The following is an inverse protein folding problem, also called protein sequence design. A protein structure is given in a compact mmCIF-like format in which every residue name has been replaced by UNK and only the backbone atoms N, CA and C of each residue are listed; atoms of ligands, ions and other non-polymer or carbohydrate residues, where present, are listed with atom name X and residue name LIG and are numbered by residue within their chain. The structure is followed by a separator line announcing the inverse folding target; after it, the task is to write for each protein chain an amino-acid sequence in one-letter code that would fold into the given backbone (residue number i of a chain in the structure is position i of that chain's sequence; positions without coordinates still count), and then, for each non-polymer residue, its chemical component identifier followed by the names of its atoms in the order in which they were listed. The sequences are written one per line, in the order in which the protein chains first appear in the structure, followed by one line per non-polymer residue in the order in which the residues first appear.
data_IF_864097621956
#
_entry.id   IF_864097621956
#
_cell.length_a   1.000
_cell.length_b   1.000
_cell.length_c   1.000
_cell.angle_alpha   90.00
_cell.angle_beta   90.00
_cell.angle_gamma   90.00
#
_symmetry.space_group_name_H-M   'P 1'
#
loop_
_entity.id
_entity.type
_entity.pdbx_description
1 polymer ?
#
# COMPACT_ATOMS: atom_id res chain seq x y z
N UNK A 1 45.33 11.79 -78.55
CA UNK A 1 45.16 12.67 -77.70
C UNK A 1 43.53 12.79 -77.31
N UNK A 2 43.34 11.54 -76.71
CA UNK A 2 41.38 11.71 -76.56
C UNK A 2 41.52 10.52 -75.51
N UNK A 3 41.85 10.03 -74.75
CA UNK A 3 41.63 8.88 -73.75
C UNK A 3 42.22 8.96 -72.08
N UNK A 4 42.41 10.59 -71.90
CA UNK A 4 43.02 10.86 -70.43
C UNK A 4 41.92 11.54 -69.42
N UNK A 5 40.82 11.71 -70.13
CA UNK A 5 40.09 13.20 -69.42
C UNK A 5 38.75 12.07 -69.17
N UNK A 6 38.12 11.13 -68.69
CA UNK A 6 37.07 10.89 -68.16
C UNK A 6 36.93 9.59 -67.72
N UNK A 7 38.24 9.73 -66.30
CA UNK A 7 38.09 8.09 -65.61
C UNK A 7 38.58 8.57 -64.00
N UNK A 8 38.16 10.49 -63.90
CA UNK A 8 37.98 10.91 -62.51
C UNK A 8 37.54 11.72 -62.09
N UNK A 9 36.03 11.90 -62.48
CA UNK A 9 34.63 12.29 -61.88
C UNK A 9 33.57 11.31 -61.69
N UNK A 10 33.51 10.19 -61.46
CA UNK A 10 32.26 9.32 -61.95
C UNK A 10 32.80 8.86 -60.17
N UNK A 11 34.00 8.77 -59.45
CA UNK A 11 33.99 7.66 -58.49
C UNK A 11 33.59 8.17 -57.27
N UNK A 12 34.14 10.22 -57.19
CA UNK A 12 33.76 11.15 -56.18
C UNK A 12 32.33 11.15 -55.95
N UNK A 13 31.30 11.66 -57.09
CA UNK A 13 30.01 11.92 -57.33
C UNK A 13 29.65 10.79 -56.29
N UNK A 14 29.32 9.69 -56.98
CA UNK A 14 28.48 8.41 -56.31
C UNK A 14 28.72 8.26 -55.12
N UNK A 15 29.83 7.84 -54.63
CA UNK A 15 29.67 8.08 -53.20
C UNK A 15 29.68 9.14 -52.02
N UNK A 16 29.57 10.71 -52.46
CA UNK A 16 29.26 11.38 -52.25
C UNK A 16 27.24 11.73 -52.19
N UNK A 17 26.90 10.87 -53.19
CA UNK A 17 25.60 10.50 -53.04
C UNK A 17 24.81 9.59 -52.20
N UNK A 18 25.50 8.79 -51.84
CA UNK A 18 25.02 7.31 -51.02
C UNK A 18 25.52 7.79 -49.58
N UNK A 19 26.47 8.53 -49.69
CA UNK A 19 26.96 9.54 -47.86
C UNK A 19 25.59 10.40 -47.75
N UNK A 20 24.76 10.97 -48.47
CA UNK A 20 24.20 11.67 -48.22
C UNK A 20 22.58 11.22 -48.26
N UNK A 21 22.68 9.96 -48.28
CA UNK A 21 20.88 8.74 -48.34
C UNK A 21 21.06 8.44 -46.68
N UNK A 22 22.62 8.53 -46.26
CA UNK A 22 22.58 7.94 -44.88
C UNK A 22 22.47 9.12 -43.88
N UNK A 23 21.62 10.18 -44.22
CA UNK A 23 21.16 11.35 -43.57
C UNK A 23 20.17 11.16 -42.79
N UNK A 24 20.07 9.98 -41.98
CA UNK A 24 18.83 10.60 -40.96
C UNK A 24 17.75 10.48 -41.59
N UNK A 25 17.11 9.29 -41.73
CA UNK A 25 15.42 9.01 -41.33
C UNK A 25 15.16 9.74 -39.66
N UNK A 26 15.45 11.13 -39.39
CA UNK A 26 14.89 11.63 -38.50
C UNK A 26 13.44 11.36 -38.30
N UNK A 27 13.01 10.03 -37.85
CA UNK A 27 11.84 10.32 -37.19
C UNK A 27 11.74 11.42 -36.43
N UNK A 28 10.42 12.39 -37.01
CA UNK A 28 9.85 13.53 -35.50
C UNK A 28 9.24 12.60 -34.47
N UNK A 29 10.03 13.53 -33.54
CA UNK A 29 9.58 13.05 -32.31
C UNK A 29 7.98 12.70 -31.91
N UNK A 30 7.85 11.80 -31.69
CA UNK A 30 6.38 11.52 -31.18
C UNK A 30 6.38 11.76 -29.66
N UNK A 31 5.49 12.95 -29.36
CA UNK A 31 5.10 12.80 -28.16
C UNK A 31 4.67 11.81 -27.27
N UNK A 32 5.25 11.87 -25.75
CA UNK A 32 5.50 10.72 -25.42
C UNK A 32 4.09 11.20 -23.96
N UNK A 33 2.54 10.34 -24.76
CA UNK A 33 1.82 10.75 -23.71
C UNK A 33 1.64 9.58 -22.74
N UNK A 34 1.57 9.90 -21.11
CA UNK A 34 1.48 9.50 -19.92
C UNK A 34 -0.06 9.55 -19.22
N UNK A 35 -0.60 8.79 -19.34
CA UNK A 35 -2.12 8.40 -18.94
C UNK A 35 -2.25 7.82 -17.05
N UNK A 36 -3.50 8.22 -17.05
CA UNK A 36 -3.69 7.29 -15.42
C UNK A 36 -3.34 6.03 -15.31
N UNK A 37 -3.71 5.39 -16.77
CA UNK A 37 -3.47 3.94 -16.94
C UNK A 37 -1.78 3.75 -16.39
N UNK A 38 -1.06 4.12 -16.89
CA UNK A 38 0.51 3.95 -16.68
C UNK A 38 0.95 3.57 -15.12
N UNK A 39 0.37 4.77 -14.13
CA UNK A 39 0.41 4.83 -12.80
C UNK A 39 -0.68 3.62 -12.39
N UNK A 40 -2.03 3.35 -12.49
CA UNK A 40 -2.41 2.03 -12.20
C UNK A 40 -1.59 0.53 -12.63
N UNK A 41 -1.23 0.95 -13.76
CA UNK A 41 -0.53 -0.42 -14.10
C UNK A 41 0.82 -0.25 -13.11
N UNK A 42 1.63 0.67 -12.79
CA UNK A 42 2.47 0.81 -11.93
C UNK A 42 2.39 0.01 -10.94
N UNK A 43 1.21 0.61 -10.34
CA UNK A 43 0.50 0.20 -8.76
C UNK A 43 0.26 -1.09 -8.75
N UNK A 44 -0.56 -1.94 -9.49
CA UNK A 44 -0.43 -2.86 -10.09
C UNK A 44 0.18 -4.30 -9.71
N UNK A 45 1.75 -3.58 -10.63
CA UNK A 45 2.79 -4.48 -10.48
C UNK A 45 3.28 -4.45 -9.22
N UNK A 46 4.05 -3.15 -8.50
CA UNK A 46 4.22 -3.51 -7.30
C UNK A 46 3.57 -4.46 -6.40
N UNK A 47 2.06 -3.88 -6.44
CA UNK A 47 1.18 -5.37 -5.90
C UNK A 47 1.20 -6.58 -6.09
N UNK A 48 1.41 -6.84 -7.26
CA UNK A 48 1.95 -7.65 -7.63
C UNK A 48 3.61 -8.64 -7.52
N UNK A 49 4.59 -8.08 -7.21
CA UNK A 49 5.59 -8.18 -6.44
C UNK A 49 5.60 -8.67 -4.95
N UNK A 50 4.85 -7.52 -4.03
CA UNK A 50 4.28 -7.56 -2.91
C UNK A 50 3.83 -8.80 -2.43
N UNK A 51 3.21 -9.22 -3.38
CA UNK A 51 2.11 -10.37 -2.95
C UNK A 51 3.53 -11.62 -3.52
N UNK A 52 4.59 -11.68 -4.64
CA UNK A 52 5.45 -12.59 -4.71
C UNK A 52 6.13 -12.92 -3.69
N UNK A 53 6.38 -11.75 -2.71
CA UNK A 53 7.75 -11.40 -2.48
C UNK A 53 7.04 -11.81 -0.60
N UNK A 54 5.94 -11.70 -0.23
CA UNK A 54 5.31 -12.20 0.90
C UNK A 54 5.47 -10.78 1.87
N UNK A 55 5.32 -9.41 1.62
CA UNK A 55 5.73 -8.35 2.71
C UNK A 55 4.68 -8.90 3.66
N UNK A 56 4.68 -8.25 4.69
CA UNK A 56 3.52 -7.85 5.71
C UNK A 56 2.78 -7.28 5.75
N UNK A 57 1.49 -6.82 6.28
CA UNK A 57 1.25 -5.64 6.08
C UNK A 57 1.20 -4.30 6.35
N UNK A 58 2.20 -4.42 7.85
CA UNK A 58 3.00 -2.83 7.65
C UNK A 58 3.84 -2.40 7.04
N UNK A 59 4.72 -3.50 6.74
CA UNK A 59 6.02 -3.21 5.86
C UNK A 59 5.10 -2.66 4.30
N UNK A 60 4.04 -3.41 3.92
CA UNK A 60 3.79 -3.27 2.61
C UNK A 60 3.33 -1.25 2.37
N UNK A 61 2.39 -1.03 3.67
CA UNK A 61 2.32 -0.17 3.13
C UNK A 61 3.01 0.91 3.06
N UNK A 62 4.18 1.04 4.13
CA UNK A 62 5.79 1.61 3.82
C UNK A 62 6.03 1.59 2.15
N UNK A 63 5.92 0.41 1.83
CA UNK A 63 6.45 0.52 0.12
C UNK A 63 5.87 1.11 -0.62
N UNK A 64 4.22 1.27 -0.57
CA UNK A 64 3.39 1.66 -0.96
C UNK A 64 3.55 3.52 -1.23
N UNK A 65 4.12 3.53 0.17
CA UNK A 65 3.82 5.28 0.82
C UNK A 65 5.10 6.04 -0.02
N UNK A 66 6.24 5.93 0.57
CA UNK A 66 7.43 6.27 -0.54
C UNK A 66 7.70 6.65 -2.04
N UNK A 67 7.05 5.42 -2.80
CA UNK A 67 7.03 6.10 -4.22
C UNK A 67 5.76 6.79 -4.63
N UNK A 68 4.97 6.72 -3.42
CA UNK A 68 3.53 7.89 -3.77
C UNK A 68 4.09 9.31 -3.71
N UNK A 69 4.88 9.74 -2.21
CA UNK A 69 5.48 10.96 -2.05
C UNK A 69 6.48 10.58 -3.25
N UNK A 70 7.58 10.37 -3.66
CA UNK A 70 8.43 10.73 -5.09
C UNK A 70 7.57 11.02 -6.08
N UNK A 71 6.71 9.78 -6.71
CA UNK A 71 5.72 10.65 -7.62
C UNK A 71 5.25 11.79 -7.27
N UNK A 72 4.37 12.34 -6.33
CA UNK A 72 3.83 13.66 -6.00
C UNK A 72 4.20 14.72 -5.68
N UNK A 73 5.75 14.40 -5.19
CA UNK A 73 7.04 15.62 -5.22
C UNK A 73 7.18 15.90 -6.73
N UNK A 74 7.67 14.78 -7.88
CA UNK A 74 8.02 15.43 -8.98
C UNK A 74 6.48 15.72 -9.66
N UNK A 75 5.23 15.27 -9.39
CA UNK A 75 3.80 15.97 -10.16
C UNK A 75 3.40 16.87 -9.74
N UNK A 76 3.96 17.89 -8.17
CA UNK A 76 3.58 18.74 -7.77
C UNK A 76 4.89 20.03 -7.94
N UNK A 77 5.83 19.77 -9.08
CA UNK A 77 7.00 20.60 -9.13
C UNK A 77 6.41 21.41 -10.82
N UNK A 78 5.71 20.28 -11.15
CA UNK A 78 4.77 20.69 -12.39
C UNK A 78 3.80 21.14 -12.72
N UNK A 79 3.09 21.15 -11.54
CA UNK A 79 1.65 21.88 -11.67
C UNK A 79 0.96 22.39 -10.19
N UNK A 80 1.36 23.83 -10.65
CA UNK A 80 1.09 24.88 -9.66
C UNK A 80 -0.29 24.79 -8.44
N UNK A 81 -0.84 23.66 -8.92
CA UNK A 81 -2.51 23.16 -8.29
C UNK A 81 -2.27 22.87 -6.92
N UNK A 82 -1.01 22.00 -7.03
CA UNK A 82 0.09 21.17 -5.75
C UNK A 82 0.73 21.69 -5.24
N UNK A 83 0.97 21.51 -3.86
CA UNK A 83 1.61 21.99 -2.91
C UNK A 83 3.06 20.59 -2.45
N UNK A 84 4.20 21.13 -2.31
CA UNK A 84 5.38 20.09 -2.06
C UNK A 84 4.54 19.43 -0.61
N UNK A 85 4.62 18.50 -0.72
CA UNK A 85 4.89 17.54 1.02
C UNK A 85 6.00 18.35 1.61
N UNK A 86 7.47 18.97 1.29
CA UNK A 86 8.56 19.02 1.96
C UNK A 86 7.98 20.26 3.17
N UNK A 87 8.22 20.13 4.77
CA UNK A 87 8.30 20.51 5.55
C UNK A 87 6.87 20.28 6.41
N UNK A 88 5.98 19.21 5.52
CA UNK A 88 4.55 18.87 5.94
C UNK A 88 4.77 17.75 6.46
N UNK A 89 5.23 16.64 5.87
CA UNK A 89 6.14 15.33 6.54
C UNK A 89 7.18 15.75 7.23
N UNK A 90 7.36 14.70 8.28
CA UNK A 90 8.06 14.49 9.15
C UNK A 90 9.46 14.44 8.48
N UNK A 91 10.56 15.32 8.92
CA UNK A 91 12.11 15.33 8.18
C UNK A 91 12.05 15.15 6.85
N UNK A 92 11.19 15.26 6.03
CA UNK A 92 11.48 15.30 4.59
C UNK A 92 11.55 17.08 4.15
N UNK A 93 12.85 17.17 3.52
CA UNK A 93 13.24 18.44 2.82
C UNK A 93 12.42 18.64 1.64
N UNK A 94 12.94 19.81 0.86
CA UNK A 94 12.59 19.94 -0.65
C UNK A 94 13.37 19.41 -0.99
N UNK A 95 12.39 18.59 -2.71
CA UNK A 95 13.21 18.10 -3.90
C UNK A 95 14.04 18.68 -4.50
N UNK A 96 15.34 18.01 -5.23
CA UNK A 96 15.99 19.03 -5.89
C UNK A 96 15.48 20.12 -7.10
N UNK A 97 16.03 21.30 -7.24
CA UNK A 97 14.94 22.58 -8.20
C UNK A 97 15.50 21.80 -9.42
N UNK A 98 14.68 21.96 -10.43
CA UNK A 98 15.22 21.84 -12.00
C UNK A 98 15.46 23.19 -12.47
N UNK A 99 16.87 23.49 -12.59
CA UNK A 99 17.54 24.81 -13.25
C UNK A 99 16.62 25.19 -14.79
N UNK A 100 16.23 23.76 -15.31
CA UNK A 100 15.29 24.30 -17.00
C UNK A 100 14.32 23.03 -16.81
N UNK A 101 13.35 23.73 -17.10
CA UNK A 101 12.10 23.02 -16.84
C UNK A 101 11.96 22.72 -18.34
N UNK A 102 12.47 23.04 -19.41
CA UNK A 102 12.36 23.28 -20.30
C UNK A 102 12.47 21.34 -21.20
N UNK A 103 11.58 20.99 -21.71
CA UNK A 103 11.33 19.47 -22.35
C UNK A 103 11.19 18.48 -21.21
N UNK A 104 10.77 19.13 -20.03
CA UNK A 104 10.69 17.75 -19.03
C UNK A 104 9.40 17.25 -19.46
N UNK A 105 8.88 16.18 -19.35
CA UNK A 105 7.79 15.55 -19.37
C UNK A 105 7.49 15.24 -17.16
N UNK A 106 6.99 15.97 -16.66
CA UNK A 106 7.30 15.77 -15.24
C UNK A 106 6.11 14.52 -14.94
N UNK A 107 5.32 14.12 -16.07
CA UNK A 107 3.88 12.59 -15.77
C UNK A 107 5.27 11.86 -15.75
N UNK A 108 6.02 12.07 -17.00
CA UNK A 108 7.21 10.31 -17.19
C UNK A 108 8.17 10.85 -15.98
N UNK A 109 8.75 11.65 -15.77
CA UNK A 109 9.46 11.58 -14.06
C UNK A 109 9.12 11.52 -12.93
N UNK A 110 7.59 11.25 -12.48
CA UNK A 110 6.90 11.11 -11.74
C UNK A 110 6.84 9.25 -11.67
N UNK A 111 6.91 9.05 -12.80
CA UNK A 111 6.20 7.04 -13.21
C UNK A 111 8.06 6.72 -12.72
N UNK A 112 8.89 7.76 -13.46
CA UNK A 112 10.28 6.89 -13.04
C UNK A 112 10.40 7.01 -11.76
N UNK A 113 10.55 8.22 -10.80
CA UNK A 113 10.90 7.94 -9.43
C UNK A 113 9.82 7.01 -8.72
N UNK A 114 8.82 7.34 -9.04
CA UNK A 114 8.03 6.01 -8.36
C UNK A 114 8.47 4.80 -8.95
N UNK A 115 8.94 4.16 -9.65
CA UNK A 115 8.99 3.11 -10.37
C UNK A 115 10.91 2.85 -9.72
N UNK A 116 11.57 3.87 -9.63
CA UNK A 116 12.76 3.72 -8.95
C UNK A 116 12.53 3.44 -7.76
N UNK A 117 11.94 3.98 -6.72
CA UNK A 117 12.21 4.28 -5.24
C UNK A 117 11.31 2.64 -4.80
N UNK A 118 10.47 2.39 -5.99
CA UNK A 118 9.59 1.08 -6.03
C UNK A 118 10.44 -0.29 -5.45
N UNK A 119 11.38 -0.33 -6.38
CA UNK A 119 12.24 -1.32 -6.75
C UNK A 119 13.41 -1.64 -5.59
N UNK A 120 13.59 -0.15 -4.84
CA UNK A 120 14.57 -0.61 -3.88
C UNK A 120 13.82 -1.46 -2.52
N UNK A 121 12.40 -0.75 -2.41
CA UNK A 121 11.80 -1.42 -1.24
C UNK A 121 11.18 -2.88 -1.72
N UNK A 122 11.39 -3.83 -2.44
CA UNK A 122 10.99 -4.74 -3.09
C UNK A 122 11.84 -5.80 -2.56
N UNK A 123 12.20 -7.21 -2.99
CA UNK A 123 13.11 -8.43 -3.21
C UNK A 123 13.16 -8.93 -4.28
N UNK A 124 12.12 -9.04 -5.18
CA UNK A 124 12.35 -9.67 -6.73
C UNK A 124 12.07 -8.02 -7.39
N UNK A 125 13.29 -7.32 -7.18
CA UNK A 125 13.89 -6.24 -8.13
C UNK A 125 13.64 -6.41 -9.61
N UNK A 126 14.20 -7.25 -9.94
CA UNK A 126 13.84 -7.87 -11.36
C UNK A 126 12.83 -7.55 -12.38
N UNK A 127 11.48 -8.61 -11.19
CA UNK A 127 10.02 -8.18 -11.84
C UNK A 127 9.83 -6.62 -12.22
N UNK A 128 10.22 -5.50 -11.40
CA UNK A 128 9.89 -3.94 -11.56
C UNK A 128 10.76 -3.86 -12.45
N UNK A 129 12.19 -4.28 -12.77
CA UNK A 129 13.26 -3.44 -13.39
C UNK A 129 12.87 -4.25 -15.01
N UNK A 130 12.24 -5.17 -15.02
CA UNK A 130 12.36 -5.82 -16.52
C UNK A 130 10.58 -4.94 -17.03
N UNK A 131 9.40 -4.71 -16.05
CA UNK A 131 8.34 -3.83 -16.23
C UNK A 131 8.72 -2.10 -16.71
N UNK A 132 9.71 -1.90 -15.90
CA UNK A 132 10.13 -0.74 -16.32
C UNK A 132 11.02 -0.15 -17.66
N UNK A 133 11.82 -1.15 -17.34
CA UNK A 133 12.55 -1.43 -19.08
C UNK A 133 11.84 -1.17 -20.10
N UNK A 134 10.72 -2.48 -19.98
CA UNK A 134 9.68 -2.33 -21.07
C UNK A 134 9.41 -0.96 -21.56
N UNK A 135 8.93 -0.15 -20.59
CA UNK A 135 8.45 1.48 -20.85
C UNK A 135 9.59 2.28 -21.13
N UNK A 136 10.43 2.14 -20.85
CA UNK A 136 11.54 2.87 -21.47
C UNK A 136 12.01 2.86 -22.67
N UNK A 137 11.73 1.57 -23.30
CA UNK A 137 12.29 1.14 -24.50
C UNK A 137 11.39 2.34 -25.69
N UNK A 138 9.86 2.18 -25.13
CA UNK A 138 9.09 2.25 -26.04
C UNK A 138 9.02 4.18 -26.00
N UNK A 139 9.49 4.82 -24.52
CA UNK A 139 9.64 6.23 -24.51
C UNK A 139 10.81 6.68 -24.99
N UNK A 140 11.76 6.15 -25.09
CA UNK A 140 13.18 6.58 -25.84
C UNK A 140 13.22 6.17 -27.24
N UNK A 141 11.85 5.50 -27.82
CA UNK A 141 11.70 5.18 -28.98
C UNK A 141 11.54 6.27 -29.55
N UNK A 142 10.19 6.84 -28.91
CA UNK A 142 9.21 7.90 -29.34
C UNK A 142 9.71 9.45 -29.18
N UNK A 143 10.13 9.66 -28.32
CA UNK A 143 11.32 10.97 -27.78
C UNK A 143 12.34 10.81 -26.70
N UNK A 144 13.42 10.22 -27.40
CA UNK A 144 14.76 10.03 -26.36
C UNK A 144 15.09 11.22 -25.90
N UNK A 145 14.73 12.15 -26.43
CA UNK A 145 15.40 14.13 -25.84
C UNK A 145 14.60 14.14 -23.82
N UNK A 146 13.21 14.13 -24.58
CA UNK A 146 12.55 14.34 -23.41
C UNK A 146 12.42 13.02 -22.43
N UNK A 147 12.46 11.41 -23.01
CA UNK A 147 12.58 10.73 -22.37
C UNK A 147 13.90 11.07 -21.23
N UNK A 148 15.00 11.55 -21.85
CA UNK A 148 16.25 10.99 -21.14
C UNK A 148 16.29 12.01 -20.32
N UNK A 149 16.04 13.46 -20.41
CA UNK A 149 15.85 14.68 -19.66
C UNK A 149 14.83 14.51 -18.43
N UNK A 150 13.28 13.79 -18.95
CA UNK A 150 12.54 13.50 -17.90
C UNK A 150 12.74 12.13 -16.47
N UNK A 151 13.64 12.03 -17.67
CA UNK A 151 14.53 9.80 -16.64
C UNK A 151 15.38 10.96 -15.46
N UNK A 152 16.23 11.33 -15.88
CA UNK A 152 17.11 11.99 -14.94
C UNK A 152 16.84 12.85 -14.20
N UNK A 153 15.55 13.66 -14.17
CA UNK A 153 15.05 14.60 -13.27
C UNK A 153 14.20 13.69 -12.58
N UNK A 154 13.40 12.80 -12.62
CA UNK A 154 12.92 11.29 -12.05
C UNK A 154 13.46 10.77 -10.96
N UNK A 155 15.03 10.71 -11.64
CA UNK A 155 15.81 9.57 -10.58
C UNK A 155 16.87 10.53 -9.55
N UNK A 156 16.97 12.03 -9.77
CA UNK A 156 17.54 12.89 -9.07
C UNK A 156 16.43 12.66 -7.37
N UNK A 157 15.18 12.78 -7.96
CA UNK A 157 13.95 13.01 -7.00
C UNK A 157 13.55 11.62 -6.30
N UNK A 158 13.89 10.51 -7.25
CA UNK A 158 14.04 9.30 -6.32
C UNK A 158 15.18 9.50 -5.49
N UNK A 159 16.73 9.65 -5.34
CA UNK A 159 17.62 9.40 -4.84
C UNK A 159 17.20 10.00 -3.51
N UNK A 160 16.85 11.14 -3.58
CA UNK A 160 16.48 12.00 -2.65
C UNK A 160 15.36 11.71 -1.56
N UNK A 161 14.25 11.09 -2.22
CA UNK A 161 13.11 10.75 -1.28
C UNK A 161 13.81 9.30 -0.75
N UNK A 162 15.04 8.59 -1.55
CA UNK A 162 15.69 7.25 -0.76
C UNK A 162 16.26 7.78 0.40
N UNK A 163 17.43 9.01 0.47
CA UNK A 163 17.89 9.50 1.22
C UNK A 163 17.29 9.64 2.45
N UNK A 164 16.05 10.60 2.48
CA UNK A 164 14.56 10.46 3.31
C UNK A 164 14.54 9.49 3.95
N UNK A 165 13.99 8.29 3.18
CA UNK A 165 12.94 7.01 3.31
C UNK A 165 14.26 5.87 3.88
N UNK A 166 15.84 5.80 3.80
CA UNK A 166 16.44 5.87 4.65
C UNK A 166 17.18 6.02 5.98
N UNK A 167 16.81 6.77 6.64
CA UNK A 167 16.97 7.38 7.63
C UNK A 167 15.31 7.07 8.99
N UNK A 168 14.48 6.70 8.16
CA UNK A 168 12.89 6.26 9.03
C UNK A 168 12.85 5.69 9.94
N UNK A 169 14.42 4.51 10.25
CA UNK A 169 15.09 3.93 11.25
C UNK A 169 14.10 2.26 11.12
N UNK A 170 13.77 1.94 9.53
CA UNK A 170 13.04 0.61 9.14
C UNK A 170 14.79 0.06 9.10
N UNK A 171 16.15 0.40 8.85
CA UNK A 171 16.81 -0.74 8.83
C UNK A 171 17.11 -1.08 10.28
N UNK A 172 17.87 -0.26 11.33
CA UNK A 172 17.59 -0.64 12.64
C UNK A 172 16.80 -1.25 13.24
N UNK A 173 15.63 -1.37 12.55
CA UNK A 173 14.01 -2.56 13.69
C UNK A 173 14.79 -4.01 12.88
N UNK A 174 15.37 -4.24 11.93
CA UNK A 174 15.74 -5.24 11.41
C UNK A 174 16.69 -6.19 11.84
N UNK A 175 17.38 -5.78 12.77
CA UNK A 175 18.11 -6.34 13.96
C UNK A 175 17.70 -6.31 14.90
N UNK A 176 16.68 -5.67 15.27
CA UNK A 176 15.61 -5.74 16.97
C UNK A 176 15.69 -7.19 17.41
N UNK A 177 15.55 -7.45 18.66
CA UNK A 177 14.61 -8.69 18.90
C UNK A 177 13.76 -9.41 18.84
N UNK A 178 13.36 -10.27 18.44
CA UNK A 178 12.07 -10.72 18.14
C UNK A 178 11.03 -10.47 19.64
N UNK A 179 9.56 -10.52 19.36
CA UNK A 179 8.83 -10.78 20.31
C UNK A 179 9.05 -11.40 21.47
N UNK A 180 8.98 -11.80 22.64
CA UNK A 180 8.71 -12.68 23.78
C UNK A 180 7.83 -12.89 24.42
N UNK A 181 7.38 -13.96 23.95
CA UNK A 181 6.43 -14.94 24.38
C UNK A 181 6.64 -15.61 26.46
N UNK A 182 5.41 -15.39 26.81
CA UNK A 182 4.90 -15.77 28.00
C UNK A 182 4.28 -16.36 28.66
N UNK A 183 4.01 -17.74 28.76
CA UNK A 183 2.52 -18.29 28.75
C UNK A 183 2.40 -18.69 30.10
N UNK A 184 2.70 -18.29 30.87
CA UNK A 184 2.37 -18.07 32.34
C UNK A 184 1.53 -16.64 32.32
N UNK A 185 1.56 -15.48 31.81
CA UNK A 185 0.58 -15.28 31.41
C UNK A 185 -0.53 -14.64 30.57
N UNK A 186 -1.13 -15.73 31.13
CA UNK A 186 -2.88 -15.53 30.23
C UNK A 186 -3.15 -14.39 29.32
N UNK A 187 -3.08 -13.33 29.73
CA UNK A 187 -3.55 -12.05 29.21
C UNK A 187 -2.71 -12.25 27.74
N UNK A 188 -1.45 -12.42 27.29
CA UNK A 188 0.04 -12.26 26.83
C UNK A 188 -0.53 -12.93 25.69
N UNK A 189 -0.33 -12.37 24.26
CA UNK A 189 -0.35 -13.05 23.01
C UNK A 189 0.44 -14.26 22.96
N UNK A 190 -0.03 -15.24 22.28
CA UNK A 190 0.82 -16.51 22.06
C UNK A 190 0.26 -16.67 20.26
N UNK A 191 1.91 -17.54 19.66
CA UNK A 191 1.25 -17.74 18.32
C UNK A 191 0.55 -18.88 18.24
N UNK A 192 -0.35 -18.59 17.09
CA UNK A 192 -1.38 -19.73 16.89
C UNK A 192 -1.00 -20.98 16.06
N UNK A 193 -2.15 -21.96 16.00
CA UNK A 193 -1.80 -22.68 15.12
C UNK A 193 -2.50 -22.09 13.38
N UNK A 194 -1.86 -22.51 12.47
CA UNK A 194 -1.29 -23.84 12.37
C UNK A 194 -0.10 -23.73 12.42
N UNK A 195 1.09 -22.35 12.42
CA UNK A 195 2.47 -22.55 12.01
C UNK A 195 3.31 -21.74 13.14
N UNK A 196 2.28 -21.05 13.83
CA UNK A 196 2.96 -20.75 15.43
C UNK A 196 4.23 -19.83 15.13
N UNK A 197 3.87 -18.98 14.11
CA UNK A 197 5.02 -17.91 13.81
C UNK A 197 5.02 -16.37 14.66
N UNK A 198 6.37 -16.40 14.70
CA UNK A 198 6.70 -15.07 15.59
C UNK A 198 5.78 -13.61 15.28
N UNK A 199 5.36 -13.13 16.45
CA UNK A 199 5.03 -12.31 16.14
C UNK A 199 5.74 -10.97 14.73
N UNK A 200 4.85 -10.42 14.11
CA UNK A 200 5.18 -9.89 12.71
C UNK A 200 5.69 -8.46 13.48
N UNK A 201 6.59 -7.87 13.24
CA UNK A 201 6.99 -6.04 13.01
C UNK A 201 7.47 -5.76 14.63
N UNK A 202 7.41 -6.78 15.66
CA UNK A 202 7.35 -5.80 17.03
C UNK A 202 7.80 -4.68 17.77
N UNK A 203 8.55 -3.73 16.90
CA UNK A 203 9.27 -2.72 16.59
C UNK A 203 8.66 -1.65 16.04
N UNK A 204 7.73 -2.13 15.22
CA UNK A 204 6.84 -1.34 13.94
C UNK A 204 6.28 0.59 14.68
N UNK A 205 6.18 0.36 15.67
CA UNK A 205 5.72 1.54 16.64
C UNK A 205 7.33 2.83 16.84
N UNK A 206 8.29 1.75 15.96
CA UNK A 206 9.72 2.51 16.32
C UNK A 206 10.11 3.67 14.89
N UNK A 207 9.17 3.10 13.57
CA UNK A 207 8.93 3.60 12.52
C UNK A 207 9.36 5.08 12.44
N UNK A 208 9.53 6.43 11.67
CA UNK A 208 9.34 7.27 11.70
C UNK A 208 8.16 7.23 11.02
N UNK A 209 6.96 8.16 11.60
CA UNK A 209 5.78 8.65 11.19
C UNK A 209 5.92 9.70 10.34
N UNK A 210 4.61 9.67 9.30
CA UNK A 210 4.91 11.08 8.33
C UNK A 210 4.27 12.36 8.70
N UNK A 211 3.37 12.05 9.38
CA UNK A 211 2.20 13.03 10.17
C UNK A 211 2.10 13.25 11.15
N UNK A 212 2.10 12.04 12.25
CA UNK A 212 1.23 12.23 13.32
C UNK A 212 2.85 12.76 14.23
N UNK A 213 2.73 12.68 15.09
CA UNK A 213 3.51 13.18 15.93
C UNK A 213 4.30 12.29 16.26
N UNK A 214 4.03 11.22 16.80
CA UNK A 214 4.89 10.14 17.31
C UNK A 214 4.00 8.90 17.40
N UNK A 215 3.78 7.75 17.03
CA UNK A 215 2.99 6.37 16.86
C UNK A 215 2.54 6.18 18.19
N UNK A 216 2.69 6.83 19.37
CA UNK A 216 1.54 6.59 20.55
C UNK A 216 0.24 8.15 20.39
N UNK A 217 0.62 8.73 19.53
CA UNK A 217 -0.68 10.04 19.47
C UNK A 217 -1.61 9.83 19.33
N UNK A 218 -2.14 8.55 18.40
CA UNK A 218 -3.43 7.89 18.69
C UNK A 218 -3.48 6.47 19.33
N UNK A 219 -3.29 6.38 20.87
CA UNK A 219 -3.06 5.41 21.68
C UNK A 219 -4.50 5.32 22.01
N UNK A 220 -5.06 4.39 21.80
CA UNK A 220 -6.90 4.54 22.08
C UNK A 220 -6.98 3.76 23.52
N UNK A 221 -8.24 3.98 23.79
CA UNK A 221 -9.03 3.31 25.21
C UNK A 221 -8.14 2.03 25.44
N UNK A 222 -8.44 1.61 26.74
CA UNK A 222 -7.77 0.41 26.84
C UNK A 222 -8.92 -0.80 26.58
N UNK A 223 -8.36 -1.68 26.37
CA UNK A 223 -9.42 -2.92 25.77
C UNK A 223 -9.87 -3.21 27.19
N UNK A 224 -11.35 -3.90 27.33
CA UNK A 224 -11.69 -4.50 28.78
C UNK A 224 -10.38 -5.33 29.70
N UNK A 225 -10.80 -5.26 30.55
CA UNK A 225 -9.55 -5.93 31.45
C UNK A 225 -9.71 -7.69 31.43
N UNK A 226 -8.79 -8.44 31.01
CA UNK A 226 -8.79 -9.88 31.01
C UNK A 226 -9.00 -10.35 32.22
N UNK A 227 -10.12 -11.24 32.00
CA UNK A 227 -10.98 -11.87 33.20
C UNK A 227 -11.90 -13.35 32.31
N UNK A 228 -11.64 -14.27 32.76
CA UNK A 228 -12.18 -15.29 32.60
C UNK A 228 -13.59 -15.30 33.52
N UNK A 229 -14.15 -14.49 34.70
CA UNK A 229 -14.85 -14.61 35.27
C UNK A 229 -16.14 -14.20 34.17
N UNK A 230 -17.33 -15.03 34.42
CA UNK A 230 -18.31 -15.18 33.77
C UNK A 230 -19.51 -14.13 33.17
N UNK A 231 -19.19 -12.91 33.98
CA UNK A 231 -19.89 -11.26 34.19
C UNK A 231 -19.12 -10.58 33.96
N UNK A 232 -17.64 -10.50 33.87
CA UNK A 232 -16.66 -9.67 33.17
C UNK A 232 -16.56 -9.27 31.87
N UNK A 233 -16.54 -7.90 31.41
CA UNK A 233 -16.88 -7.12 30.14
C UNK A 233 -15.81 -8.22 28.76
N UNK A 234 -15.01 -8.53 29.17
CA UNK A 234 -13.81 -9.17 28.28
C UNK A 234 -14.01 -10.49 28.33
N UNK A 235 -15.19 -11.28 29.40
CA UNK A 235 -15.41 -12.69 29.21
C UNK A 235 -16.80 -12.60 27.81
N UNK A 236 -17.75 -11.79 28.11
CA UNK A 236 -18.98 -11.29 27.10
C UNK A 236 -18.35 -11.25 25.68
N UNK A 237 -16.98 -10.69 25.65
CA UNK A 237 -16.46 -10.39 24.26
C UNK A 237 -15.95 -12.10 23.59
N UNK A 238 -15.38 -12.65 24.28
CA UNK A 238 -14.69 -13.97 24.64
C UNK A 238 -16.32 -14.75 24.26
N UNK A 239 -17.15 -14.54 24.32
CA UNK A 239 -18.86 -15.32 24.27
C UNK A 239 -19.13 -14.72 22.96
N UNK A 240 -18.79 -13.41 22.60
CA UNK A 240 -19.50 -12.82 21.60
C UNK A 240 -18.85 -13.58 20.47
N UNK A 241 -17.59 -14.07 20.37
CA UNK A 241 -16.48 -13.99 19.23
C UNK A 241 -16.95 -15.61 19.22
N UNK A 242 -17.11 -16.49 20.41
CA UNK A 242 -17.56 -18.14 20.30
C UNK A 242 -18.75 -18.14 18.99
N UNK A 243 -20.03 -17.48 20.19
CA UNK A 243 -21.20 -18.08 19.66
C UNK A 243 -21.21 -17.46 18.00
N UNK A 244 -21.05 -16.12 17.61
CA UNK A 244 -21.22 -15.71 16.44
C UNK A 244 -20.37 -16.76 15.16
N UNK A 245 -18.90 -17.55 15.35
CA UNK A 245 -18.26 -17.98 14.98
C UNK A 245 -19.23 -19.38 14.71
N UNK A 246 -19.74 -19.88 15.79
CA UNK A 246 -21.00 -21.16 15.67
C UNK A 246 -22.05 -20.53 15.08
N UNK A 247 -22.79 -19.86 15.37
CA UNK A 247 -23.72 -19.37 14.02
C UNK A 247 -23.62 -19.46 12.90
N UNK A 248 -22.45 -19.03 12.30
CA UNK A 248 -22.00 -18.57 10.54
C UNK A 248 -21.57 -20.57 10.18
N UNK A 249 -21.51 -20.85 10.98
CA UNK A 249 -20.78 -22.22 11.00
C UNK A 249 -21.46 -23.57 10.86
N UNK A 250 -23.02 -22.85 11.84
CA UNK A 250 -24.28 -23.64 11.51
C UNK A 250 -25.45 -23.80 10.11
N UNK A 251 -24.59 -22.09 9.75
CA UNK A 251 -25.18 -21.54 7.88
C UNK A 251 -24.42 -22.29 6.98
N UNK A 252 -23.26 -22.34 7.35
CA UNK A 252 -22.36 -23.17 6.28
C UNK A 252 -22.23 -21.85 5.19
N UNK A 253 -21.52 -22.58 4.20
CA UNK A 253 -21.19 -22.01 3.16
C UNK A 253 -21.63 -20.53 2.16
N UNK A 254 -23.35 -20.83 2.34
CA UNK A 254 -23.90 -20.05 2.23
C UNK A 254 -23.87 -18.27 3.20
N UNK A 255 -23.50 -18.92 3.99
CA UNK A 255 -23.62 -17.69 4.96
C UNK A 255 -22.64 -16.17 3.98
N UNK A 256 -23.72 -15.52 4.45
CA UNK A 256 -22.94 -13.92 4.00
C UNK A 256 -21.45 -13.56 5.04
N UNK A 257 -21.88 -13.96 6.07
CA UNK A 257 -21.07 -13.52 7.11
C UNK A 257 -19.09 -14.13 6.82
N UNK A 258 -19.51 -15.07 6.20
CA UNK A 258 -18.33 -15.88 5.79
C UNK A 258 -17.79 -15.16 4.41
N UNK A 259 -18.52 -14.76 3.55
CA UNK A 259 -18.45 -13.99 2.55
C UNK A 259 -17.42 -12.57 2.52
N UNK A 260 -18.28 -11.59 3.75
CA UNK A 260 -17.79 -11.06 4.12
C UNK A 260 -16.16 -11.03 4.84
N UNK A 261 -15.95 -11.90 5.70
CA UNK A 261 -14.81 -12.30 6.41
C UNK A 261 -13.66 -12.85 5.21
N UNK A 262 -13.58 -13.84 4.51
CA UNK A 262 -13.40 -13.82 3.41
C UNK A 262 -12.71 -13.08 2.23
N UNK A 263 -13.79 -12.36 1.72
CA UNK A 263 -13.46 -10.73 1.30
C UNK A 263 -12.38 -10.09 1.94
N UNK A 264 -12.70 -9.87 3.06
CA UNK A 264 -11.85 -8.44 4.51
C UNK A 264 -10.87 -9.60 4.74
N UNK A 265 -9.82 -10.89 4.10
CA UNK A 265 -9.18 -11.62 4.90
C UNK A 265 -8.22 -10.89 4.59
N UNK A 266 -7.24 -10.71 3.69
CA UNK A 266 -6.29 -9.69 3.33
C UNK A 266 -5.20 -10.21 4.11
N UNK A 267 -4.82 -11.64 4.06
CA UNK A 267 -3.92 -12.14 5.39
C UNK A 267 -2.55 -13.20 4.01
N UNK A 268 -1.48 -12.62 3.74
CA UNK A 268 -0.36 -13.20 3.09
C UNK A 268 -0.21 -14.42 3.90
N UNK A 269 0.07 -14.55 5.34
CA UNK A 269 0.40 -15.92 5.85
C UNK A 269 -0.75 -17.02 5.97
N UNK A 270 -1.85 -16.81 4.79
CA UNK A 270 -2.93 -17.77 5.34
C UNK A 270 -1.68 -19.69 4.78
N UNK A 271 -2.09 -20.53 4.88
CA UNK A 271 -1.08 -21.87 5.04
C UNK A 271 -2.17 -22.40 4.46
N UNK A 272 -1.88 -23.75 4.20
CA UNK A 272 -2.48 -25.16 4.41
C UNK A 272 -1.18 -26.01 3.92
N UNK A 273 -1.55 -26.97 5.03
CA UNK A 273 -0.86 -28.45 4.97
C UNK A 273 -1.65 -29.39 4.85
N UNK A 274 -0.75 -30.20 3.69
CA UNK A 274 -0.95 -31.43 3.22
C UNK A 274 0.22 -32.37 3.66
N UNK A 275 0.33 -33.18 3.84
CA UNK A 275 1.24 -33.60 4.66
C UNK A 275 2.60 -32.86 5.09
N UNK A 276 3.57 -33.27 4.38
CA UNK A 276 4.86 -32.21 4.98
C UNK A 276 4.85 -30.96 4.05
N UNK A 277 3.60 -31.11 3.22
CA UNK A 277 4.00 -29.75 2.22
C UNK A 277 2.78 -28.45 2.87
N UNK A 278 3.23 -27.42 2.71
CA UNK A 278 2.94 -26.50 2.75
C UNK A 278 1.96 -25.44 2.23
N UNK A 279 1.32 -24.93 1.47
CA UNK A 279 1.16 -24.44 0.72
C UNK A 279 0.56 -22.92 0.89
N UNK A 280 1.13 -21.97 0.47
CA UNK A 280 0.73 -20.41 0.89
C UNK A 280 -0.13 -20.10 -0.26
N UNK A 281 -1.25 -19.43 0.78
CA UNK A 281 -2.52 -18.81 -0.92
C UNK A 281 -2.15 -17.37 -1.03
N UNK A 282 -2.05 -17.03 -2.30
CA UNK A 282 -1.58 -15.72 -2.69
C UNK A 282 -2.95 -14.70 -2.43
N UNK A 283 -2.42 -13.57 -1.32
CA UNK A 283 -3.56 -12.86 -1.00
C UNK A 283 -2.90 -11.25 -0.83
N UNK A 284 -3.42 -10.33 -1.05
CA UNK A 284 -3.40 -8.86 -0.86
C UNK A 284 -3.20 -8.26 0.86
N UNK A 285 -2.79 -7.73 1.08
CA UNK A 285 -2.90 -6.90 2.46
C UNK A 285 -3.66 -5.72 2.29
N UNK A 286 -4.55 -5.64 3.51
CA UNK A 286 -5.22 -4.50 3.99
C UNK A 286 -4.85 -3.27 3.24
N UNK A 287 -4.03 -2.87 3.28
CA UNK A 287 -3.28 -1.41 2.59
C UNK A 287 -2.96 -2.03 1.22
N UNK A 288 -2.46 -2.61 0.93
CA UNK A 288 -3.23 -3.10 -0.57
C UNK A 288 -4.28 -3.21 -1.69
N UNK A 289 -5.68 -3.72 -0.61
CA UNK A 289 -7.12 -3.72 -0.64
C UNK A 289 -7.14 -1.99 -1.11
N UNK A 290 -7.25 -1.25 -0.16
CA UNK A 290 -7.62 0.32 -0.14
C UNK A 290 -6.85 1.30 -0.91
N UNK A 291 -5.29 0.52 -1.37
CA UNK A 291 -5.08 0.99 -2.67
C UNK A 291 -5.54 0.60 -3.86
N UNK A 292 -5.97 -0.14 -3.98
CA UNK A 292 -6.88 -1.06 -4.99
C UNK A 292 -8.20 -0.42 -5.14
N UNK A 293 -8.86 0.16 -4.33
CA UNK A 293 -10.65 1.01 -3.93
C UNK A 293 -9.45 2.43 -4.13
N UNK A 294 -9.05 2.98 -4.06
CA UNK A 294 -8.28 4.04 -4.31
C UNK A 294 -8.41 4.63 -6.05
N UNK A 295 -7.68 3.12 -6.46
CA UNK A 295 -7.43 3.16 -7.96
C UNK A 295 -8.97 3.07 -8.70
N UNK A 296 -10.19 2.35 -7.95
CA UNK A 296 -11.28 2.17 -8.74
C UNK A 296 -12.00 3.37 -8.59
N UNK A 297 -12.16 4.22 -7.80
CA UNK A 297 -12.53 5.70 -7.19
C UNK A 297 -12.15 6.17 -8.06
N UNK A 298 -10.43 6.34 -8.64
CA UNK A 298 -9.43 7.53 -9.25
C UNK A 298 -10.78 6.86 -10.71
N UNK A 299 -10.82 6.09 -11.09
CA UNK A 299 -11.09 4.81 -12.35
C UNK A 299 -12.82 5.88 -12.32
N UNK A 300 -13.55 5.87 -11.55
CA UNK A 300 -15.21 6.04 -11.81
C UNK A 300 -15.36 7.29 -12.07
N UNK A 301 -14.22 8.45 -10.87
CA UNK A 301 -14.00 9.35 -10.67
C UNK A 301 -13.90 10.06 -12.93
N UNK A 302 -12.75 9.23 -13.12
CA UNK A 302 -12.25 10.19 -14.36
C UNK A 302 -11.04 10.53 -14.30
N UNK A 303 -10.69 10.09 -12.91
CA UNK A 303 -9.40 11.31 -12.43
C UNK A 303 -8.14 11.18 -13.44
N UNK A 304 -7.73 12.91 -13.65
CA UNK A 304 -6.17 12.70 -14.55
C UNK A 304 -5.25 12.37 -13.58
N UNK A 305 -4.08 12.27 -14.27
CA UNK A 305 -3.25 12.02 -13.73
C UNK A 305 -2.41 12.19 -12.56
N UNK A 306 -2.78 14.08 -12.32
CA UNK A 306 -2.54 14.48 -11.02
C UNK A 306 -3.48 14.19 -10.16
N UNK A 307 -4.47 13.89 -9.96
CA UNK A 307 -5.55 13.65 -9.10
C UNK A 307 -5.04 12.09 -8.55
N UNK A 308 -4.78 11.15 -9.75
CA UNK A 308 -4.55 10.47 -9.22
C UNK A 308 -3.14 10.18 -8.38
N UNK A 309 -2.40 10.69 -8.24
CA UNK A 309 -1.23 10.63 -7.79
C UNK A 309 -1.53 11.28 -6.44
N UNK A 310 -2.19 12.27 -6.28
CA UNK A 310 -2.45 12.80 -5.38
C UNK A 310 -3.28 11.98 -4.13
N UNK A 311 -4.43 11.30 -4.99
CA UNK A 311 -5.29 10.70 -4.24
C UNK A 311 -4.83 9.26 -3.43
N UNK A 312 -3.57 8.61 -4.36
CA UNK A 312 -2.87 7.56 -4.16
C UNK A 312 -1.88 8.01 -2.78
N UNK A 313 -1.49 9.02 -2.99
CA UNK A 313 -0.46 9.54 -1.63
C UNK A 313 -1.06 9.84 -0.30
N UNK A 314 -2.18 10.70 -1.18
CA UNK A 314 -3.06 10.76 0.25
C UNK A 314 -3.36 9.48 1.48
N UNK A 315 -3.77 8.80 0.89
CA UNK A 315 -4.26 7.78 0.97
C UNK A 315 -3.40 6.52 1.74
N UNK A 316 -1.94 6.44 0.63
CA UNK A 316 -1.07 5.62 0.78
C UNK A 316 0.06 6.45 2.66
N UNK A 317 0.05 7.29 2.45
CA UNK A 317 0.43 8.29 3.90
C UNK A 317 -0.28 7.91 5.12
N UNK A 318 -1.77 8.14 5.02
CA UNK A 318 -2.72 7.81 6.13
C UNK A 318 -2.81 6.49 6.45
N UNK A 319 -2.39 5.62 5.58
CA UNK A 319 -2.36 3.86 5.96
C UNK A 319 -0.90 3.49 6.44
N UNK A 320 0.04 4.31 6.13
CA UNK A 320 1.43 3.85 6.51
C UNK A 320 1.32 4.37 8.38
N UNK A 321 0.90 5.80 9.05
CA UNK A 321 0.86 6.09 10.06
C UNK A 321 -0.12 5.47 10.67
N UNK A 322 -1.02 4.64 10.04
CA UNK A 322 -2.43 4.02 10.94
C UNK A 322 -1.95 2.65 10.96
N UNK A 323 -0.92 2.13 10.19
CA UNK A 323 -0.02 0.94 10.71
C UNK A 323 1.30 1.28 11.51
N UNK A 324 1.36 2.35 12.15
CA UNK A 324 2.38 2.71 12.86
C UNK A 324 2.26 2.69 14.31
N UNK A 325 0.76 3.24 14.17
CA UNK A 325 -0.66 4.00 15.50
C UNK A 325 -0.70 2.77 15.75
N UNK A 326 -1.55 1.40 14.99
CA UNK A 326 -1.75 0.23 14.90
C UNK A 326 -0.89 -1.11 15.85
N UNK A 327 0.12 -0.94 15.36
CA UNK A 327 1.35 -1.75 15.89
C UNK A 327 1.75 -1.51 17.07
N UNK A 328 2.29 0.15 17.75
CA UNK A 328 2.38 0.39 19.03
C UNK A 328 1.38 0.24 19.63
N UNK A 329 -0.04 0.36 19.45
CA UNK A 329 -0.71 -0.51 20.59
C UNK A 329 -0.97 -1.54 20.48
N UNK A 330 -0.97 -2.82 19.33
CA UNK A 330 -0.45 -4.01 19.58
C UNK A 330 0.75 -4.68 20.42
N UNK A 331 1.56 -4.20 20.42
CA UNK A 331 2.57 -4.54 21.27
C UNK A 331 2.80 -3.71 22.52
N UNK A 332 2.47 -2.50 22.91
CA UNK A 332 1.89 -2.05 24.02
C UNK A 332 0.68 -2.87 24.70
N UNK A 333 -0.52 -3.68 24.38
CA UNK A 333 -1.48 -4.16 25.31
C UNK A 333 -0.73 -5.86 24.78
N UNK A 334 -0.10 -5.98 23.76
CA UNK A 334 0.06 -7.90 24.01
C UNK A 334 -1.05 -8.66 23.94
N UNK A 335 -2.47 -8.49 23.23
CA UNK A 335 -3.37 -8.78 24.02
C UNK A 335 -3.62 -10.27 22.90
N UNK A 336 -3.78 -11.44 23.99
CA UNK A 336 -3.97 -12.91 23.32
C UNK A 336 -5.25 -13.02 22.59
N UNK A 337 -5.40 -13.67 21.16
CA UNK A 337 -6.31 -13.86 20.48
C UNK A 337 -7.61 -14.81 21.11
N UNK A 338 -8.78 -14.56 20.35
CA UNK A 338 -9.72 -15.57 20.68
C UNK A 338 -9.71 -16.76 20.37
N UNK A 339 -9.68 -17.61 19.40
CA UNK A 339 -8.84 -19.02 19.53
C UNK A 339 -8.18 -19.56 20.86
N UNK A 340 -7.06 -19.03 21.01
CA UNK A 340 -6.61 -19.75 22.00
C UNK A 340 -7.50 -19.69 23.23
N UNK A 341 -8.51 -18.93 23.83
CA UNK A 341 -9.07 -18.74 25.16
C UNK A 341 -10.19 -19.66 25.09
N UNK A 342 -10.67 -19.83 23.93
CA UNK A 342 -11.65 -20.38 23.19
C UNK A 342 -11.43 -22.08 23.25
N UNK A 343 -10.27 -22.51 22.39
CA UNK A 343 -9.77 -23.62 22.50
C UNK A 343 -9.38 -24.08 24.07
N UNK A 344 -8.99 -23.31 25.04
CA UNK A 344 -8.52 -23.22 26.34
C UNK A 344 -9.04 -23.76 27.34
N UNK A 345 -10.70 -23.06 26.95
CA UNK A 345 -11.64 -22.64 28.50
C UNK A 345 -13.23 -23.18 28.06
N UNK A 346 -13.58 -23.04 27.00
CA UNK A 346 -14.56 -23.08 26.00
C UNK A 346 -15.02 -24.46 25.91
N UNK A 347 -14.50 -24.68 24.10
CA UNK A 347 -14.57 -25.68 22.99
C UNK A 347 -13.06 -25.90 22.57
N UNK A 348 -12.39 -27.15 22.69
CA UNK A 348 -11.01 -27.10 21.94
C UNK A 348 -11.14 -27.78 20.45
N UNK A 349 -12.51 -27.99 20.10
CA UNK A 349 -12.86 -27.89 18.41
C UNK A 349 -13.41 -26.90 18.10
N UNK A 350 -13.38 -25.75 18.60
CA UNK A 350 -13.70 -24.53 17.65
C UNK A 350 -12.35 -24.07 17.07
N UNK A 351 -12.69 -23.78 15.85
CA UNK A 351 -11.77 -22.83 14.63
C UNK A 351 -12.37 -21.41 14.34
N UNK A 352 -11.85 -20.70 13.91
CA UNK A 352 -12.00 -19.32 13.53
C UNK A 352 -12.81 -19.65 12.02
N UNK A 353 -13.01 -18.56 11.54
CA UNK A 353 -13.75 -18.83 9.95
C UNK A 353 -12.22 -18.18 9.19
N UNK A 354 -11.69 -17.62 9.33
CA UNK A 354 -9.79 -16.78 8.83
C UNK A 354 -8.90 -17.60 9.94
N UNK A 355 -8.32 -17.78 9.37
CA UNK A 355 -6.81 -18.28 10.03
C UNK A 355 -6.30 -17.36 11.05
N UNK A 356 -5.76 -17.20 11.82
CA UNK A 356 -5.00 -15.74 13.15
C UNK A 356 -4.22 -15.83 12.54
N UNK A 357 -4.40 -14.23 12.13
CA UNK A 357 -2.78 -13.70 11.71
C UNK A 357 -1.73 -13.50 12.91
N UNK A 358 -0.32 -13.72 12.37
CA UNK A 358 0.37 -13.99 13.68
C UNK A 358 1.12 -13.08 14.52
N UNK A 359 -0.04 -11.80 14.93
CA UNK A 359 0.42 -10.94 15.80
C UNK A 359 -0.46 -10.65 17.08
N UNK A 360 -0.06 -10.05 17.97
CA UNK A 360 -1.33 -9.10 19.19
C UNK A 360 -2.86 -8.77 18.94
N UNK A 361 -3.39 -8.73 19.17
CA UNK A 361 -5.02 -8.52 19.17
C UNK A 361 -5.45 -7.54 19.23
N UNK A 362 -5.14 -6.57 19.62
CA UNK A 362 -5.88 -5.24 20.20
C UNK A 362 -4.93 -4.03 20.01
N UNK A 363 -5.24 -3.15 18.56
CA UNK A 363 -6.17 -3.07 18.11
C UNK A 363 -6.57 -3.67 16.93
N UNK A 364 -7.52 -3.74 16.40
CA UNK A 364 -7.96 -4.73 15.07
C UNK A 364 -7.07 -3.78 13.55
N UNK A 365 -5.96 -3.97 13.04
CA UNK A 365 -5.39 -3.31 12.18
C UNK A 365 -6.10 -3.07 11.30
N UNK A 366 -7.02 -4.14 10.80
CA UNK A 366 -8.00 -3.88 9.53
C UNK A 366 -9.02 -2.66 9.92
N UNK A 367 -9.52 -2.62 11.09
CA UNK A 367 -10.49 -1.49 11.82
C UNK A 367 -9.50 0.20 11.20
N UNK A 368 -8.19 -0.26 11.89
CA UNK A 368 -7.27 1.11 12.21
C UNK A 368 -7.10 1.79 10.80
N UNK A 369 -6.69 0.52 9.35
CA UNK A 369 -6.10 1.29 8.11
C UNK A 369 -7.34 1.39 7.24
N UNK A 370 -8.69 0.78 7.54
CA UNK A 370 -9.63 0.78 7.06
C UNK A 370 -10.39 2.13 7.48
N UNK A 371 -10.41 2.77 8.52
CA UNK A 371 -10.66 3.94 9.17
C UNK A 371 -9.86 5.08 8.60
N UNK A 372 -8.61 4.81 8.42
CA UNK A 372 -7.94 6.12 7.79
C UNK A 372 -7.97 5.96 6.71
N UNK A 373 -7.89 5.07 4.98
CA UNK A 373 -8.22 5.10 4.56
C UNK A 373 -9.38 5.75 3.68
N UNK A 374 -10.30 5.10 4.51
CA UNK A 374 -11.92 5.42 3.93
C UNK A 374 -12.31 7.12 4.33
N UNK A 375 -11.57 7.68 5.67
CA UNK A 375 -10.98 8.72 5.92
C UNK A 375 -10.63 9.90 5.08
N UNK A 376 -9.30 9.16 4.51
CA UNK A 376 -8.87 9.93 3.01
C UNK A 376 -9.29 9.64 1.92
N UNK A 377 -9.86 8.99 1.15
CA UNK A 377 -10.65 8.83 0.47
C UNK A 377 -12.01 9.98 0.00
N UNK A 378 -12.67 9.44 1.22
CA UNK A 378 -14.03 10.43 1.22
C UNK A 378 -13.22 12.07 1.41
N UNK A 379 -12.39 12.50 1.19
CA UNK A 379 -11.71 13.66 1.20
C UNK A 379 -11.50 14.24 0.19
N UNK A 380 -10.92 12.96 -0.90
CA UNK A 380 -10.85 13.18 -2.41
C UNK A 380 -12.09 13.34 -3.06
N UNK A 381 -13.45 11.97 -2.59
CA UNK A 381 -13.88 11.67 -3.94
C UNK A 381 -15.13 12.38 -3.37
N UNK A 382 -15.45 12.74 -1.67
CA UNK A 382 -16.58 12.58 -1.88
C UNK A 382 -17.40 11.97 -0.42
N UNK A 383 -17.92 12.00 0.55
CA UNK A 383 -18.61 11.05 0.75
C UNK A 383 -20.30 11.05 -0.23
N UNK A 384 -20.78 9.16 0.53
CA UNK A 384 -21.90 9.08 -0.13
C UNK A 384 -21.04 8.65 -1.94
N UNK A 385 -20.32 8.44 -1.77
CA UNK A 385 -19.16 8.14 -3.29
C UNK A 385 -19.26 6.19 -3.23
N UNK A 386 -20.04 5.93 -4.46
CA UNK A 386 -20.28 4.22 -4.60
C UNK A 386 -19.52 3.48 -5.11
N UNK A 387 -19.04 2.49 -4.91
CA UNK A 387 -17.84 1.77 -6.27
C UNK A 387 -18.40 0.33 -6.23
N UNK A 388 -18.32 -0.46 -7.28
CA UNK A 388 -17.87 -1.79 -7.15
C UNK A 388 -16.57 -2.13 -6.91
N UNK A 389 -16.35 -2.87 -6.06
CA UNK A 389 -15.07 -3.51 -5.15
C UNK A 389 -14.76 -4.51 -6.01
N UNK A 390 -13.84 -4.69 -7.08
CA UNK A 390 -13.31 -5.71 -8.16
C UNK A 390 -11.90 -6.04 -7.53
N UNK A 391 -11.29 -5.29 -6.28
CA UNK A 391 -9.78 -5.65 -6.17
C UNK A 391 -9.28 -7.23 -5.73
N UNK A 392 -10.61 -7.86 -5.54
CA UNK A 392 -10.08 -9.31 -4.88
C UNK A 392 -10.02 -10.52 -6.20
N UNK A 393 -11.01 -9.73 -6.59
CA UNK A 393 -11.46 -10.72 -8.32
C UNK A 393 -10.18 -11.54 -9.08
N UNK A 394 -9.06 -10.81 -9.03
CA UNK A 394 -7.57 -11.38 -9.43
C UNK A 394 -7.57 -12.75 -8.20
N UNK A 395 -7.65 -12.77 -6.91
CA UNK A 395 -7.68 -13.29 -5.98
C UNK A 395 -8.70 -14.62 -5.49
N UNK A 396 -9.47 -14.51 -6.76
CA UNK A 396 -10.56 -15.98 -6.61
C UNK A 396 -11.60 -15.35 -5.76
N UNK A 397 -12.09 -14.25 -5.88
CA UNK A 397 -13.37 -13.47 -4.98
C UNK A 397 -14.02 -13.04 -5.64
N UNK A 398 -15.92 -12.72 -5.11
CA UNK A 398 -16.35 -11.80 -6.04
C UNK A 398 -16.53 -10.55 -5.97
N UNK A 399 -16.90 -10.02 -6.80
CA UNK A 399 -17.21 -8.16 -6.75
C UNK A 399 -18.18 -7.98 -5.40
N UNK A 400 -17.74 -6.95 -4.95
CA UNK A 400 -18.47 -6.51 -3.21
C UNK A 400 -18.98 -5.25 -3.99
N UNK A 401 -20.35 -4.48 -3.85
CA UNK A 401 -20.41 -2.93 -4.15
C UNK A 401 -21.19 -2.71 -2.67
N UNK A 402 -20.03 -1.53 -2.41
CA UNK A 402 -20.44 -0.30 -1.22
C UNK A 402 -21.29 1.00 -1.59
N UNK A 403 -21.81 1.65 -1.30
CA UNK A 403 -22.32 2.82 -1.39
C UNK A 403 -21.84 4.29 -0.30
N UNK A 404 -20.47 3.87 0.23
CA UNK A 404 -19.43 4.65 0.63
C UNK A 404 -18.24 4.33 0.89
N UNK A 405 -16.99 4.91 0.93
CA UNK A 405 -16.03 4.23 1.64
C UNK A 405 -16.12 3.91 3.04
N UNK A 406 -17.04 4.63 3.75
CA UNK A 406 -17.05 4.53 5.70
C UNK A 406 -17.99 3.27 5.13
N UNK A 407 -19.06 2.78 4.27
CA UNK A 407 -19.42 1.54 4.87
C UNK A 407 -18.54 0.50 4.30
N UNK A 408 -18.14 0.43 3.42
CA UNK A 408 -17.09 -0.30 3.01
C UNK A 408 -15.31 -0.66 4.17
N UNK A 409 -15.19 0.66 4.92
CA UNK A 409 -14.70 0.56 6.66
C UNK A 409 -15.27 -0.23 7.42
N UNK A 410 -16.75 -0.42 7.66
CA UNK A 410 -17.81 -0.59 8.55
C UNK A 410 -18.06 -2.25 8.48
N UNK A 411 -17.70 -2.26 6.93
CA UNK A 411 -17.75 -3.82 6.90
C UNK A 411 -16.46 -4.74 6.70
N UNK A 412 -15.41 -3.93 6.74
CA UNK A 412 -14.05 -4.87 6.77
C UNK A 412 -13.79 -4.49 8.23
N UNK A 413 -13.91 -3.53 9.05
CA UNK A 413 -13.86 -3.85 10.60
C UNK A 413 -14.98 -4.54 10.99
N UNK A 414 -16.07 -5.23 11.05
CA UNK A 414 -16.91 -5.94 11.43
C UNK A 414 -16.55 -7.64 10.69
N UNK A 415 -15.88 -7.40 9.50
CA UNK A 415 -15.61 -8.75 8.69
C UNK A 415 -14.18 -9.82 9.87
N UNK A 416 -14.11 -8.97 11.13
CA UNK A 416 -12.77 -9.71 11.50
C UNK A 416 -13.58 -10.28 12.78
N UNK A 417 -15.15 -9.59 13.68
CA UNK A 417 -15.81 -10.89 14.16
C UNK A 417 -16.17 -11.69 13.72
N UNK A 418 -16.85 -11.86 12.16
CA UNK A 418 -17.12 -12.72 11.59
C UNK A 418 -16.14 -13.91 11.27
N UNK A 419 -14.96 -13.63 11.25
CA UNK A 419 -13.85 -13.93 11.14
C UNK A 419 -13.43 -15.04 12.90
N UNK A 420 -13.70 -14.86 13.34
CA UNK A 420 -13.78 -15.11 14.97
C UNK A 420 -12.06 -14.98 15.40
N UNK A 421 -11.63 -13.82 15.24
CA UNK A 421 -10.01 -13.45 15.08
C UNK A 421 -10.19 -12.09 16.04
N UNK A 422 -10.71 -11.63 16.15
CA UNK A 422 -11.04 -9.72 16.61
C UNK A 422 -12.27 -9.96 17.82
N UNK A 423 -12.26 -9.20 19.29
CA UNK A 423 -12.90 -8.64 19.79
C UNK A 423 -13.57 -7.26 19.56
N UNK A 424 -15.01 -7.17 19.58
CA UNK A 424 -15.83 -6.31 19.82
C UNK A 424 -14.55 -5.05 20.14
N UNK A 425 -14.17 -4.81 21.15
CA UNK A 425 -13.36 -3.47 21.67
C UNK A 425 -12.49 -3.54 20.53
N UNK A 426 -11.64 -4.14 19.89
CA UNK A 426 -10.47 -4.07 19.12
C UNK A 426 -11.25 -3.73 17.85
N UNK A 427 -12.39 -3.86 17.11
CA UNK A 427 -12.86 -3.54 15.94
C UNK A 427 -13.56 -2.07 16.35
N UNK A 428 -14.37 -1.66 17.17
CA UNK A 428 -15.16 -0.41 17.17
C UNK A 428 -13.90 0.52 17.87
N UNK A 429 -13.27 0.45 18.84
CA UNK A 429 -12.25 1.33 19.07
C UNK A 429 -11.11 1.51 18.08
N UNK A 430 -10.79 0.49 17.29
CA UNK A 430 -9.78 0.38 15.95
C UNK A 430 -10.43 1.18 15.07
N UNK A 431 -11.64 0.99 14.20
CA UNK A 431 -11.92 2.05 13.58
C UNK A 431 -12.06 3.73 13.75
N UNK A 432 -12.73 3.34 15.31
CA UNK A 432 -12.56 4.92 15.84
C UNK A 432 -10.90 5.62 15.44
N UNK A 433 -10.14 4.66 16.26
CA UNK A 433 -8.85 5.24 16.33
C UNK A 433 -8.01 5.51 14.67
N UNK A 434 -8.33 5.01 13.44
CA UNK A 434 -8.59 4.71 12.81
C UNK A 434 -8.93 5.88 11.57
N UNK A 435 -9.98 6.66 12.40
CA UNK A 435 -11.09 7.70 11.94
C UNK A 435 -10.28 8.97 11.69
N UNK A 436 -10.02 8.88 13.65
CA UNK A 436 -9.47 10.36 14.19
C UNK A 436 -7.88 10.29 13.87
N UNK A 437 -7.14 9.48 13.52
CA UNK A 437 -5.84 9.55 12.66
C UNK A 437 -6.09 10.01 11.31
N UNK A 438 -6.73 9.49 10.39
CA UNK A 438 -7.23 9.43 8.92
C UNK A 438 -7.61 11.49 8.79
N UNK A 439 -8.69 11.38 9.94
CA UNK A 439 -8.82 13.08 10.09
C UNK A 439 -8.07 14.03 10.33
N UNK A 440 -7.26 13.67 11.50
CA UNK A 440 -5.41 14.39 11.86
C UNK A 440 -4.90 14.79 10.45
N UNK A 441 -5.01 13.82 9.49
CA UNK A 441 -3.47 13.67 8.73
C UNK A 441 -4.31 14.80 7.55
N UNK A 442 -5.59 14.46 7.22
CA UNK A 442 -6.26 15.26 5.86
C UNK A 442 -6.09 16.64 6.60
N UNK A 443 -6.31 17.08 8.02
CA UNK A 443 -6.63 18.51 8.47
C UNK A 443 -4.96 18.92 8.31
N UNK A 444 -3.75 18.29 8.50
CA UNK A 444 -2.49 18.42 8.32
C UNK A 444 -1.85 18.81 6.77
N UNK A 445 -2.06 18.05 6.06
CA UNK A 445 -1.56 17.82 4.96
C UNK A 445 -2.40 18.63 3.99
N UNK A 446 -2.05 19.82 3.51
CA UNK A 446 -2.28 20.84 2.63
C UNK A 446 -0.94 20.68 1.40
N UNK A 447 -2.21 19.69 0.58
CA UNK A 447 -1.51 19.01 -0.89
C UNK A 447 -1.72 19.80 -1.90
N UNK A 448 -3.30 20.63 -1.78
CA UNK A 448 -3.99 21.39 -3.08
C UNK A 448 -3.96 22.97 -2.78
N UNK A 449 -3.54 23.40 -3.69
CA UNK A 449 -4.14 25.53 -3.68
C UNK A 449 -5.18 25.42 -3.10
N UNK A 450 -5.77 25.02 -2.49
CA UNK A 450 -7.31 25.94 -2.61
C UNK A 450 -7.71 27.22 -2.92
N UNK A 451 -7.99 27.43 -4.05
CA UNK A 451 -8.60 28.67 -4.37
C UNK A 451 -9.57 28.93 -3.23
N UNK A 452 -9.34 29.85 -2.59
CA UNK A 452 -10.88 30.81 -1.68
C UNK A 452 -11.48 31.57 -2.82
N UNK A 453 -12.17 30.81 -3.58
CA UNK A 453 -13.57 31.78 -4.05
C UNK A 453 -14.32 32.60 -3.24
#
# INVERSE_FOLDING_TARGET
MLLKYIKSKISTGIVATILLVLVACEKKPQEILITPDNFYQATDKITEVMVHDIFSPPVAARIYAYPGIAAYEVMAMGNDNYQTLAGQLTDLDAIPELEIKEKVNFKLAALVAYLEVSKQLVFSEDKVMNYRDSLYQSWENSDSETFSVSKNYGLQVAEHVKEWMNSDHYHETRTMPKFSVFIEDAARWQPTPPDYMDGIEPHWGKIRPFVIDSAAQFKPAKHPDFSLKKDSDFYKELLEVYETGKKIRAIGNDSEEIQIAQFWDCNPYVSTHKGHLMFAKKKITPGAHWIGISKIAAKKANADFDRVIYAYTKTAIAINDAFISCWDEKYRSNLIRPETLINQHLDENWMPVLQTPPFPEYTSGHSVVSGAASTALTDVFGDNFEFDDTTEVPYGLPVRSFSSFNKAADEAAVSRLYGGIHYRAAIDIGLKQGRELGKFVIDNLKMEKRNIQ
#
